data_IF_330111763243
#
_entry.id   IF_330111763243
#
_cell.length_a   1.000
_cell.length_b   1.000
_cell.length_c   1.000
_cell.angle_alpha   90.00
_cell.angle_beta   90.00
_cell.angle_gamma   90.00
#
_symmetry.space_group_name_H-M   'P 1'
#
loop_
_entity.id
_entity.type
_entity.pdbx_description
1 polymer ?
#
# COMPACT_ATOMS: atom_id res chain seq x y z
N UNK A 1 55.07 -32.96 32.39
CA UNK A 1 55.49 -31.83 31.41
C UNK A 1 54.40 -31.60 30.62
N UNK A 2 54.09 -30.41 30.32
CA UNK A 2 53.42 -29.86 28.80
C UNK A 2 51.79 -30.37 29.10
N UNK A 3 50.89 -29.21 28.88
CA UNK A 3 50.40 -28.19 28.15
C UNK A 3 49.61 -28.09 27.74
N UNK A 4 48.59 -27.39 27.42
CA UNK A 4 47.77 -26.13 26.58
C UNK A 4 46.58 -25.51 26.98
N UNK A 5 46.49 -24.32 27.10
CA UNK A 5 45.04 -23.90 27.03
C UNK A 5 44.63 -24.18 25.52
N UNK A 6 43.35 -24.06 25.44
CA UNK A 6 43.08 -23.34 24.00
C UNK A 6 41.56 -22.99 24.31
N UNK A 7 41.29 -21.28 24.59
CA UNK A 7 40.12 -21.07 24.32
C UNK A 7 39.33 -21.03 23.41
N UNK A 8 38.01 -21.27 22.97
CA UNK A 8 37.58 -21.25 21.23
C UNK A 8 36.59 -20.41 21.47
N UNK A 9 35.55 -19.44 21.80
CA UNK A 9 34.63 -18.87 21.57
C UNK A 9 34.04 -18.70 20.45
N UNK A 10 32.68 -19.39 20.59
CA UNK A 10 32.53 -18.94 19.28
C UNK A 10 31.57 -17.65 18.94
N UNK A 11 31.94 -17.09 17.60
CA UNK A 11 31.39 -15.93 17.10
C UNK A 11 29.98 -16.54 16.59
N UNK A 12 28.86 -16.18 17.23
CA UNK A 12 27.61 -16.42 16.09
C UNK A 12 26.82 -14.56 15.67
N UNK A 13 26.70 -14.06 15.27
CA UNK A 13 26.46 -13.03 14.36
C UNK A 13 24.75 -13.24 14.02
N UNK A 14 24.46 -12.43 14.62
CA UNK A 14 22.94 -12.31 13.60
C UNK A 14 22.14 -10.77 13.91
N UNK A 15 22.86 -10.57 12.92
CA UNK A 15 22.50 -9.14 12.11
C UNK A 15 21.19 -9.41 10.85
N UNK A 16 20.11 -9.89 11.20
CA UNK A 16 19.33 -9.88 10.62
C UNK A 16 17.67 -8.55 10.75
N UNK A 17 17.93 -7.67 10.01
CA UNK A 17 17.31 -6.33 9.86
C UNK A 17 16.51 -6.95 8.45
N UNK A 18 15.41 -7.81 8.17
CA UNK A 18 14.42 -7.96 7.41
C UNK A 18 14.42 -6.50 6.61
N UNK A 19 14.88 -6.77 5.29
CA UNK A 19 14.66 -5.90 4.36
C UNK A 19 13.02 -5.96 3.91
N UNK A 20 11.83 -5.14 4.33
CA UNK A 20 10.71 -5.26 3.89
C UNK A 20 10.07 -5.29 2.14
N UNK A 21 10.78 -5.96 1.60
CA UNK A 21 9.69 -5.70 0.23
C UNK A 21 8.47 -5.45 -0.28
N UNK A 22 8.13 -4.16 0.07
CA UNK A 22 6.62 -4.18 0.15
C UNK A 22 6.33 -3.65 -1.42
N UNK A 23 6.27 -4.95 -2.27
CA UNK A 23 5.91 -5.00 -3.16
C UNK A 23 5.15 -3.65 -3.61
N UNK A 24 5.47 -2.63 -4.30
CA UNK A 24 4.53 -1.95 -4.21
C UNK A 24 3.85 -1.80 -5.77
N UNK A 25 2.71 -2.10 -5.72
CA UNK A 25 1.88 -2.74 -7.23
C UNK A 25 1.60 -1.71 -8.09
N UNK A 26 2.29 -1.74 -9.36
CA UNK A 26 2.63 -0.99 -10.65
C UNK A 26 1.76 -0.03 -10.26
N UNK A 27 1.51 0.78 -10.21
CA UNK A 27 0.96 2.31 -10.07
C UNK A 27 0.13 2.86 -11.34
N UNK A 28 -0.97 2.03 -11.34
CA UNK A 28 -1.39 2.13 -13.01
C UNK A 28 -1.63 3.61 -13.26
N UNK A 29 -0.50 4.35 -13.80
CA UNK A 29 -0.63 5.66 -13.96
C UNK A 29 -1.79 6.18 -14.08
N UNK A 30 -2.88 7.07 -13.91
CA UNK A 30 -4.18 7.87 -13.84
C UNK A 30 -4.29 8.06 -15.47
N UNK A 31 -5.28 6.91 -16.48
CA UNK A 31 -5.10 7.24 -17.75
C UNK A 31 -5.93 8.76 -17.73
N UNK A 32 -6.23 9.48 -16.88
CA UNK A 32 -6.89 10.74 -16.78
C UNK A 32 -6.64 12.26 -15.62
N UNK A 33 -6.61 13.10 -16.21
CA UNK A 33 -5.52 14.08 -15.11
C UNK A 33 -7.12 14.45 -13.49
N UNK A 34 -6.39 14.50 -12.55
CA UNK A 34 -6.92 14.45 -11.75
C UNK A 34 -7.16 16.11 -11.07
N UNK A 35 -6.22 16.44 -11.48
CA UNK A 35 -5.61 18.12 -10.75
C UNK A 35 -6.63 18.83 -10.56
N UNK A 36 -8.02 18.75 -11.00
CA UNK A 36 -9.05 19.81 -11.16
C UNK A 36 -10.05 19.45 -10.13
N UNK A 37 -9.91 18.18 -9.65
CA UNK A 37 -10.67 18.24 -8.78
C UNK A 37 -10.78 18.02 -7.00
N UNK A 38 -11.32 17.82 -6.41
CA UNK A 38 -11.22 18.25 -4.73
C UNK A 38 -10.56 16.93 -4.55
N UNK A 39 -9.89 17.33 -3.41
CA UNK A 39 -8.96 16.25 -2.55
C UNK A 39 -9.88 15.08 -2.15
N UNK A 40 -11.26 15.18 -1.45
CA UNK A 40 -11.93 14.39 -1.26
C UNK A 40 -12.23 12.66 -2.47
N UNK A 41 -12.42 13.79 -3.55
CA UNK A 41 -12.22 13.50 -5.05
C UNK A 41 -11.55 11.93 -5.37
N UNK A 42 -10.29 12.87 -5.05
CA UNK A 42 -9.54 12.48 -5.87
C UNK A 42 -8.71 10.99 -4.43
N UNK A 43 -8.97 11.36 -3.49
CA UNK A 43 -9.27 10.04 -2.52
C UNK A 43 -9.97 8.85 -2.99
N UNK A 44 -11.13 8.93 -2.69
CA UNK A 44 -12.32 8.74 -3.34
C UNK A 44 -11.70 7.58 -4.50
N UNK A 45 -11.18 8.39 -5.87
CA UNK A 45 -11.25 7.78 -6.65
C UNK A 45 -9.97 6.60 -6.76
N UNK A 46 -8.82 7.32 -5.80
CA UNK A 46 -7.66 6.14 -5.28
C UNK A 46 -8.02 4.55 -4.84
N UNK A 47 -9.22 5.23 -3.73
CA UNK A 47 -9.97 3.61 -3.37
C UNK A 47 -10.66 2.97 -4.35
N UNK A 48 -11.68 3.39 -4.79
CA UNK A 48 -12.41 3.24 -5.85
C UNK A 48 -11.88 2.17 -6.77
N UNK A 49 -10.87 2.47 -7.20
CA UNK A 49 -9.77 1.74 -8.11
C UNK A 49 -9.25 0.38 -7.89
N UNK A 50 -8.85 0.59 -6.09
CA UNK A 50 -8.19 -0.17 -5.20
C UNK A 50 -9.27 -1.35 -4.37
N UNK A 51 -10.47 -1.19 -5.38
CA UNK A 51 -11.55 -1.57 -5.28
C UNK A 51 -12.30 -2.82 -6.18
N UNK A 52 -11.69 -2.08 -7.33
CA UNK A 52 -11.92 -2.56 -8.69
C UNK A 52 -11.47 -4.45 -8.67
N UNK A 53 -10.68 -4.57 -8.49
CA UNK A 53 -10.09 -6.27 -8.32
C UNK A 53 -10.84 -7.36 -7.36
N UNK A 54 -11.82 -6.57 -6.15
CA UNK A 54 -12.40 -7.74 -5.35
C UNK A 54 -12.58 -6.81 -4.09
N UNK A 55 -12.06 -7.29 -2.94
CA UNK A 55 -12.70 -6.58 -1.65
C UNK A 55 -12.63 -4.87 -1.74
N UNK A 56 -13.65 -4.42 -1.34
CA UNK A 56 -14.29 -3.17 -1.02
C UNK A 56 -13.16 -2.44 -0.43
N UNK A 57 -12.21 -1.44 -0.43
CA UNK A 57 -11.85 -0.26 0.12
C UNK A 57 -12.01 0.35 0.20
N UNK A 58 -12.74 1.45 1.19
CA UNK A 58 -13.19 2.71 1.35
C UNK A 58 -13.65 3.15 2.59
N UNK A 59 -13.09 4.33 3.00
CA UNK A 59 -13.94 5.07 4.14
C UNK A 59 -15.10 5.38 4.04
N UNK A 60 -15.91 4.32 5.19
CA UNK A 60 -17.36 3.69 4.85
C UNK A 60 -17.95 5.08 5.67
N UNK A 61 -17.34 6.48 6.43
CA UNK A 61 -17.81 7.42 7.03
C UNK A 61 -18.10 8.57 5.77
N UNK A 62 -16.86 8.56 4.97
CA UNK A 62 -16.52 9.49 3.94
C UNK A 62 -17.54 9.07 2.76
N UNK A 63 -17.85 8.17 2.58
CA UNK A 63 -18.92 7.03 1.52
C UNK A 63 -20.16 7.62 1.84
N UNK A 64 -20.52 7.96 2.93
CA UNK A 64 -21.91 8.06 3.04
C UNK A 64 -21.99 9.87 3.66
N UNK A 65 -20.97 10.52 3.86
CA UNK A 65 -21.31 12.18 4.37
C UNK A 65 -20.16 12.76 3.27
N UNK A 66 -19.87 12.03 2.52
CA UNK A 66 -18.89 13.29 1.31
C UNK A 66 -19.26 12.78 0.00
N UNK A 67 -19.82 13.58 -0.22
CA UNK A 67 -20.32 13.47 -1.76
C UNK A 67 -19.31 13.46 -2.80
N UNK A 68 -17.72 14.07 -2.75
CA UNK A 68 -17.00 14.30 -3.85
C UNK A 68 -16.31 13.02 -3.46
N UNK A 69 -16.09 12.73 -2.09
CA UNK A 69 -15.63 11.23 -2.06
C UNK A 69 -16.68 9.95 -2.29
N UNK A 70 -17.56 10.12 -2.42
CA UNK A 70 -18.43 8.95 -2.85
C UNK A 70 -18.23 8.94 -4.61
N UNK A 71 -18.49 10.14 -5.30
CA UNK A 71 -18.51 9.88 -6.68
C UNK A 71 -17.31 9.38 -7.33
N UNK A 72 -15.94 10.25 -6.27
CA UNK A 72 -14.94 9.36 -6.55
C UNK A 72 -14.46 7.96 -6.70
N UNK A 73 -15.03 8.12 -5.69
CA UNK A 73 -14.61 6.08 -5.16
C UNK A 73 -15.79 5.45 -6.31
N UNK A 74 -16.82 5.90 -6.67
CA UNK A 74 -17.63 5.24 -8.09
C UNK A 74 -16.87 5.19 -9.31
N UNK A 75 -16.66 6.81 -9.72
CA UNK A 75 -15.88 6.72 -10.92
C UNK A 75 -14.46 6.25 -10.95
N UNK A 76 -13.28 5.82 -9.93
CA UNK A 76 -12.42 4.89 -9.93
C UNK A 76 -12.79 3.17 -9.83
N UNK A 77 -13.74 2.89 -9.10
CA UNK A 77 -14.27 1.36 -9.06
C UNK A 77 -14.38 1.29 -10.69
N UNK A 78 -15.06 2.01 -11.62
CA UNK A 78 -15.36 1.87 -12.52
C UNK A 78 -14.36 2.23 -13.66
N UNK A 79 -13.39 2.94 -13.46
CA UNK A 79 -12.13 3.28 -14.51
C UNK A 79 -11.35 1.90 -14.32
N UNK A 80 -11.68 1.38 -13.15
CA UNK A 80 -10.29 0.30 -12.75
C UNK A 80 -10.63 -1.15 -13.17
N UNK A 81 -11.94 -1.75 -13.43
CA UNK A 81 -12.55 -2.67 -13.57
C UNK A 81 -12.15 -2.91 -15.19
N UNK A 82 -11.42 -4.67 -14.77
CA UNK A 82 -10.63 -5.20 -15.57
C UNK A 82 -11.44 -6.18 -16.40
#
# INVERSE_FOLDING_TARGET
MTGAKLRAGPALAAALLLASCGSVPPQEKPRFNLSGYSPAFRQGHADGCASAGGKQRRDERRFREDADYMMGWNDGRSACRR
#
